data_IF_592655703504
#
_entry.id   IF_592655703504
#
_cell.length_a   1.000
_cell.length_b   1.000
_cell.length_c   1.000
_cell.angle_alpha   90.00
_cell.angle_beta   90.00
_cell.angle_gamma   90.00
#
_symmetry.space_group_name_H-M   'P 1'
#
loop_
_entity.id
_entity.type
_entity.pdbx_description
1 polymer ?
#
# COMPACT_ATOMS: atom_id res chain seq x y z
N UNK A 1 -5.43 0.28 17.63
CA UNK A 1 -5.66 1.55 16.44
C UNK A 1 -6.22 1.66 15.51
N UNK A 2 -6.90 2.57 14.76
CA UNK A 2 -7.67 1.71 13.58
C UNK A 2 -7.02 2.83 12.31
N UNK A 3 -6.63 3.94 12.59
CA UNK A 3 -6.24 4.94 11.77
C UNK A 3 -4.87 5.78 11.93
N UNK A 4 -4.40 6.09 10.86
CA UNK A 4 -2.93 7.36 11.88
C UNK A 4 -3.44 8.84 11.21
N UNK A 5 -3.99 9.37 11.98
CA UNK A 5 -4.18 10.82 11.77
C UNK A 5 -3.18 12.08 10.79
N UNK A 6 -2.26 11.54 11.64
CA UNK A 6 -1.45 12.68 11.05
C UNK A 6 0.11 12.16 9.95
N UNK A 7 0.49 12.87 8.78
CA UNK A 7 1.37 12.51 8.14
C UNK A 7 2.71 12.27 9.02
N UNK A 8 3.37 11.28 8.65
CA UNK A 8 4.52 11.12 9.09
C UNK A 8 5.89 11.92 8.73
N UNK A 9 5.46 12.97 8.08
CA UNK A 9 6.15 14.06 7.61
C UNK A 9 5.72 15.19 7.05
N UNK A 10 6.43 16.45 6.96
CA UNK A 10 5.64 17.60 6.28
C UNK A 10 5.64 17.46 5.33
N UNK A 11 6.58 16.92 4.76
CA UNK A 11 6.82 16.82 3.15
C UNK A 11 6.02 16.00 2.42
N UNK A 12 5.13 16.82 1.56
CA UNK A 12 4.15 15.83 0.61
C UNK A 12 4.46 14.57 -0.02
N UNK A 13 3.60 14.17 0.25
CA UNK A 13 3.89 12.51 -0.69
C UNK A 13 4.14 12.76 -2.95
N UNK A 14 4.96 12.35 -2.75
CA UNK A 14 4.88 12.31 -4.57
C UNK A 14 4.66 10.50 -4.87
N UNK A 15 3.35 10.98 -5.75
CA UNK A 15 2.76 9.58 -6.49
C UNK A 15 3.74 9.36 -7.67
N UNK A 16 4.92 9.56 -8.00
CA UNK A 16 5.09 9.25 -8.78
C UNK A 16 6.77 7.92 -8.37
N UNK A 17 7.28 8.58 -7.45
CA UNK A 17 8.23 7.86 -6.45
C UNK A 17 7.42 6.74 -5.79
N UNK A 18 5.81 7.16 -5.17
CA UNK A 18 5.35 5.86 -4.78
C UNK A 18 4.93 4.83 -5.58
N UNK A 19 4.96 5.14 -6.87
CA UNK A 19 4.85 4.09 -7.72
C UNK A 19 5.69 2.86 -8.07
N UNK A 20 7.09 4.01 -7.79
CA UNK A 20 8.43 3.57 -7.84
C UNK A 20 8.21 2.35 -6.57
N UNK A 21 8.23 2.92 -5.51
CA UNK A 21 8.56 1.98 -4.12
C UNK A 21 7.55 1.10 -4.24
N UNK A 22 6.53 0.93 -4.90
CA UNK A 22 5.37 0.44 -4.84
C UNK A 22 5.71 -1.39 -5.47
N UNK A 23 6.18 -1.31 -6.56
CA UNK A 23 6.72 -1.90 -7.83
C UNK A 23 8.26 -2.45 -7.15
N UNK A 24 8.93 -1.65 -6.95
CA UNK A 24 10.42 -2.18 -6.25
C UNK A 24 10.32 -3.35 -5.24
N UNK A 25 10.71 -4.66 -6.06
CA UNK A 25 11.22 -5.48 -5.03
C UNK A 25 12.08 -5.48 -3.78
N UNK A 26 12.58 -4.10 -4.01
CA UNK A 26 13.98 -4.67 -2.61
C UNK A 26 13.63 -3.28 -2.02
N UNK A 27 12.54 -2.59 -2.17
CA UNK A 27 11.57 -1.97 -1.19
C UNK A 27 10.40 -2.54 -0.73
N UNK A 28 9.28 -1.60 -1.49
CA UNK A 28 7.89 -2.12 -0.81
C UNK A 28 7.90 -3.25 -1.46
N UNK A 29 7.75 -3.64 -2.64
CA UNK A 29 7.50 -4.82 -3.05
C UNK A 29 6.19 -5.71 -3.06
N UNK A 30 5.51 -4.50 -3.26
CA UNK A 30 3.55 -4.70 -3.10
C UNK A 30 3.29 -5.42 -3.90
N UNK A 31 4.01 -5.76 -5.37
CA UNK A 31 2.88 -6.43 -6.35
C UNK A 31 3.15 -8.00 -5.86
N UNK A 32 4.31 -7.90 -5.27
CA UNK A 32 4.66 -9.77 -4.75
C UNK A 32 3.18 -10.33 -3.72
N UNK A 33 2.63 -9.58 -3.46
CA UNK A 33 1.30 -9.95 -2.35
C UNK A 33 0.24 -9.52 -3.38
N UNK A 34 -0.05 -8.50 -4.01
CA UNK A 34 -1.51 -7.38 -4.39
C UNK A 34 -1.38 -7.59 -5.95
N UNK A 35 -2.55 -7.64 -6.17
CA UNK A 35 -2.68 -7.47 -7.93
C UNK A 35 -3.29 -5.45 -7.41
N UNK A 36 -3.21 -5.08 -8.88
CA UNK A 36 -3.42 -3.25 -8.98
C UNK A 36 -3.22 -3.13 -10.38
N UNK A 37 -4.27 -3.02 -11.65
CA UNK A 37 -4.71 -2.80 -12.68
C UNK A 37 -3.77 -1.92 -13.32
N UNK A 38 -3.73 -0.53 -12.60
CA UNK A 38 -3.17 0.26 -13.13
C UNK A 38 -1.37 0.54 -12.81
N UNK A 39 -1.03 -0.96 -12.52
CA UNK A 39 0.44 -1.07 -13.45
C UNK A 39 0.27 -2.58 -13.45
N UNK A 40 -0.64 -3.18 -14.65
CA UNK A 40 -1.07 -4.01 -15.31
C UNK A 40 0.43 -4.37 -16.57
N UNK A 41 1.78 -3.16 -16.64
CA UNK A 41 2.71 -3.40 -17.13
C UNK A 41 3.50 -4.30 -16.48
N UNK A 42 3.73 -4.36 -15.58
CA UNK A 42 4.55 -4.59 -14.52
C UNK A 42 4.02 -6.33 -14.76
N UNK A 43 5.15 -7.36 -15.14
CA UNK A 43 4.67 -8.80 -15.31
C UNK A 43 4.45 -9.86 -14.08
N UNK A 44 4.46 -9.40 -12.74
CA UNK A 44 4.33 -9.76 -11.84
C UNK A 44 3.30 -9.47 -10.67
N UNK A 45 1.93 -9.86 -10.13
CA UNK A 45 1.13 -9.59 -9.23
C UNK A 45 0.83 -10.57 -8.62
N UNK A 46 0.79 -10.85 -7.39
CA UNK A 46 0.45 -12.02 -6.18
C UNK A 46 -1.16 -12.02 -6.14
N UNK A 47 -1.37 -12.67 -4.95
CA UNK A 47 -2.77 -13.14 -4.66
C UNK A 47 -3.06 -13.46 -3.35
N UNK A 48 -1.74 -13.54 -2.42
CA UNK A 48 -1.47 -13.39 -1.42
C UNK A 48 -2.66 -12.15 -0.28
N UNK A 49 -2.41 -11.09 -1.03
CA UNK A 49 -3.55 -10.18 -0.67
C UNK A 49 -3.74 -9.98 -1.47
N UNK A 50 -5.33 -8.94 -1.10
CA UNK A 50 -6.93 -8.33 -2.04
C UNK A 50 -5.95 -7.59 -2.69
N UNK A 51 -6.94 -7.40 -4.29
CA UNK A 51 -6.56 -6.47 -5.04
C UNK A 51 -6.59 -4.90 -4.51
N UNK A 52 -5.65 -3.95 -4.90
CA UNK A 52 -5.88 -2.77 -4.28
C UNK A 52 -6.37 -1.24 -5.63
N UNK A 53 -7.21 -2.06 -6.05
CA UNK A 53 -8.04 -1.68 -6.93
C UNK A 53 -9.21 -0.82 -6.55
N UNK A 54 -9.31 0.42 -6.51
CA UNK A 54 -10.27 1.14 -5.82
C UNK A 54 -10.06 1.56 -4.19
N UNK A 55 -9.29 0.97 -3.64
CA UNK A 55 -8.52 1.11 -2.54
C UNK A 55 -9.08 2.65 -2.14
N UNK A 56 -9.03 3.52 -2.51
CA UNK A 56 -8.90 5.04 -2.17
C UNK A 56 -10.19 5.22 -1.94
N UNK A 57 -11.10 4.39 -2.37
CA UNK A 57 -12.89 4.50 -2.01
C UNK A 57 -13.33 3.77 -0.90
N UNK A 58 -12.35 3.15 -0.72
CA UNK A 58 -12.70 1.84 0.74
C UNK A 58 -12.34 2.67 2.29
N UNK A 59 -10.94 3.33 1.92
CA UNK A 59 -9.94 3.94 3.45
C UNK A 59 -10.20 5.22 3.04
N UNK A 60 -10.16 5.88 4.24
CA UNK A 60 -9.23 7.08 4.33
C UNK A 60 -7.65 7.31 4.22
N UNK A 61 -7.30 8.79 3.94
CA UNK A 61 -5.54 8.41 3.71
C UNK A 61 -5.55 7.89 5.37
N UNK A 62 -6.22 8.52 6.28
CA UNK A 62 -5.54 8.08 7.96
C UNK A 62 -5.40 6.30 7.88
N UNK A 63 -6.07 5.75 7.39
CA UNK A 63 -6.58 4.33 7.30
C UNK A 63 -5.28 3.41 6.56
N UNK A 64 -5.54 4.09 5.09
CA UNK A 64 -4.20 3.86 4.33
C UNK A 64 -2.96 3.86 5.18
N UNK A 65 -2.51 5.12 5.72
CA UNK A 65 -1.43 5.27 6.63
C UNK A 65 -1.34 3.95 7.42
N UNK A 66 -2.01 3.79 8.03
CA UNK A 66 -1.70 3.01 8.95
C UNK A 66 -1.21 1.62 8.50
N UNK A 67 -2.09 1.41 7.62
CA UNK A 67 -2.50 -0.12 6.55
C UNK A 67 -0.69 -0.66 5.94
N UNK A 68 0.13 0.92 5.76
CA UNK A 68 1.25 0.84 5.56
C UNK A 68 2.39 0.84 6.38
N UNK A 69 2.16 1.42 7.37
CA UNK A 69 3.24 1.63 8.74
C UNK A 69 3.25 0.61 9.37
N UNK A 70 2.08 0.22 9.86
CA UNK A 70 1.48 -0.94 11.20
C UNK A 70 0.62 -2.17 10.43
N UNK A 71 0.76 -2.52 9.28
CA UNK A 71 -0.45 -3.51 8.90
C UNK A 71 -1.01 -4.61 9.92
N UNK A 72 -0.02 -4.91 11.14
CA UNK A 72 -0.39 -6.13 12.09
C UNK A 72 -1.16 -5.19 13.60
N UNK A 73 -1.22 -3.95 13.61
CA UNK A 73 -1.99 -3.21 14.27
C UNK A 73 -3.94 -3.74 13.87
N UNK A 74 -4.12 -4.10 12.94
CA UNK A 74 -5.18 -4.28 12.21
C UNK A 74 -5.60 -5.24 11.78
N UNK A 75 -4.67 -5.84 11.47
CA UNK A 75 -4.37 -7.58 11.01
C UNK A 75 -3.44 -8.25 12.03
N UNK A 76 -3.29 -9.00 13.13
CA UNK A 76 -2.85 -9.88 13.68
C UNK A 76 -1.63 -10.93 12.67
N UNK A 77 -2.36 -11.47 11.80
CA UNK A 77 -2.20 -12.47 10.98
C UNK A 77 -1.37 -12.01 9.45
N UNK A 78 -1.39 -11.02 9.39
CA UNK A 78 -0.97 -10.21 8.46
C UNK A 78 0.89 -10.59 8.23
N UNK A 79 1.24 -10.65 6.66
CA UNK A 79 2.97 -10.97 6.61
C UNK A 79 4.01 -10.03 6.10
#
# INVERSE_FOLDING_TARGET
MTEMKDPLTKQPGDAAKGKGVFANRKLGNCLACHKLEAMKEQSFHGEVGPPLDGVASRYSVAELRLRVVDPKALNPDTI
#
